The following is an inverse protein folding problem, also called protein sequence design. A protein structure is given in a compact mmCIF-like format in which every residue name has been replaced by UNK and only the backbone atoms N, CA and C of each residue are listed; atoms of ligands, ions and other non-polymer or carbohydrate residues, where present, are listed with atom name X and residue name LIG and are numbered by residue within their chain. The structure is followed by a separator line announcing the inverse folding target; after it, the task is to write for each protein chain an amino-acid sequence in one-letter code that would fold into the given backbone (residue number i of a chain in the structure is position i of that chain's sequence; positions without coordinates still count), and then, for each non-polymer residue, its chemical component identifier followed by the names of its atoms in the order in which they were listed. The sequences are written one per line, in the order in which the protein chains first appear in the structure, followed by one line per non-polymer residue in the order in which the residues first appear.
data_IF_685579446443
#
_entry.id   IF_685579446443
#
_cell.length_a   1.000
_cell.length_b   1.000
_cell.length_c   1.000
_cell.angle_alpha   90.00
_cell.angle_beta   90.00
_cell.angle_gamma   90.00
#
_symmetry.space_group_name_H-M   'P 1'
#
loop_
_entity.id
_entity.type
_entity.pdbx_description
1 polymer ?
#
# COMPACT_ATOMS: atom_id res chain seq x y z
N UNK A 1 -34.55 21.69 -34.72
CA UNK A 1 -33.86 20.22 -34.31
C UNK A 1 -35.14 19.80 -33.82
N UNK A 2 -35.47 18.55 -35.02
CA UNK A 2 -35.93 17.12 -34.60
C UNK A 2 -35.91 16.12 -33.52
N UNK A 3 -37.27 16.49 -33.15
CA UNK A 3 -37.37 15.41 -31.67
C UNK A 3 -37.26 14.06 -32.00
N UNK A 4 -36.89 13.48 -33.54
CA UNK A 4 -36.19 12.04 -33.66
C UNK A 4 -35.07 12.30 -33.54
N UNK A 5 -33.98 13.02 -33.97
CA UNK A 5 -32.32 13.50 -33.52
C UNK A 5 -32.24 13.26 -32.32
N UNK A 6 -32.70 13.94 -31.44
CA UNK A 6 -32.90 14.15 -30.05
C UNK A 6 -33.17 12.41 -29.18
N UNK A 7 -34.10 11.93 -29.57
CA UNK A 7 -34.20 10.70 -28.95
C UNK A 7 -33.06 10.05 -29.77
N UNK A 8 -32.65 9.59 -30.96
CA UNK A 8 -31.69 8.74 -31.60
C UNK A 8 -30.46 9.33 -30.18
N UNK A 9 -30.02 10.45 -30.23
CA UNK A 9 -28.57 10.57 -29.24
C UNK A 9 -29.24 10.32 -27.71
N UNK A 10 -30.16 10.39 -27.21
CA UNK A 10 -30.51 9.91 -26.15
C UNK A 10 -30.34 8.29 -26.30
N UNK A 11 -30.75 7.86 -27.38
CA UNK A 11 -30.77 6.27 -26.99
C UNK A 11 -29.26 5.94 -27.44
N UNK A 12 -28.24 6.10 -27.68
CA UNK A 12 -26.75 5.79 -28.02
C UNK A 12 -26.13 6.30 -26.70
N UNK A 13 -26.20 7.73 -26.12
CA UNK A 13 -26.03 7.30 -25.03
C UNK A 13 -26.09 6.94 -23.65
N UNK A 14 -27.41 6.48 -23.73
CA UNK A 14 -27.95 5.34 -22.57
C UNK A 14 -27.38 3.50 -23.31
N UNK A 15 -26.83 3.55 -24.51
CA UNK A 15 -25.83 2.41 -24.97
C UNK A 15 -24.31 2.25 -24.35
N UNK A 16 -23.74 3.78 -24.77
CA UNK A 16 -22.77 3.68 -24.35
C UNK A 16 -22.52 4.02 -22.81
N UNK A 17 -23.20 4.13 -22.10
CA UNK A 17 -23.00 4.22 -20.86
C UNK A 17 -22.87 2.62 -19.77
N UNK A 18 -23.94 1.73 -20.60
CA UNK A 18 -24.40 0.40 -19.72
C UNK A 18 -23.35 -0.44 -20.19
N UNK A 19 -22.22 -0.67 -21.25
CA UNK A 19 -21.00 -0.94 -21.50
C UNK A 19 -19.69 -0.19 -20.90
N UNK A 20 -19.58 0.06 -20.57
CA UNK A 20 -18.71 0.50 -19.42
C UNK A 20 -18.63 -0.10 -18.09
N UNK A 21 -18.61 -1.65 -18.65
CA UNK A 21 -18.34 -2.24 -17.10
C UNK A 21 -17.11 -1.98 -17.13
N UNK A 22 -16.63 -1.37 -15.95
CA UNK A 22 -15.39 -1.52 -15.71
C UNK A 22 -14.49 -3.19 -15.59
N UNK A 23 -13.84 -2.82 -16.67
CA UNK A 23 -13.35 -3.68 -17.20
C UNK A 23 -12.37 -4.61 -15.99
N UNK A 24 -12.50 -5.50 -14.78
CA UNK A 24 -12.14 -6.30 -13.50
C UNK A 24 -10.13 -5.87 -14.38
N UNK A 25 -9.68 -4.66 -13.28
CA UNK A 25 -8.24 -4.59 -13.13
C UNK A 25 -7.58 -6.08 -13.34
N UNK A 26 -6.77 -6.36 -13.94
CA UNK A 26 -6.10 -7.43 -13.47
C UNK A 26 -5.56 -7.63 -12.02
N UNK A 27 -6.29 -8.19 -11.11
CA UNK A 27 -5.84 -8.18 -9.61
C UNK A 27 -4.48 -9.08 -9.51
N UNK A 28 -3.92 -8.83 -8.55
CA UNK A 28 -2.56 -9.55 -8.00
C UNK A 28 -3.18 -11.08 -7.78
N UNK A 29 -2.04 -11.69 -8.59
CA UNK A 29 -2.18 -13.60 -8.50
C UNK A 29 -1.60 -13.48 -7.26
N UNK A 30 -2.23 -15.17 -6.77
CA UNK A 30 -1.01 -15.52 -5.17
C UNK A 30 -0.29 -15.85 -5.66
N UNK A 31 1.12 -15.01 -4.86
CA UNK A 31 2.11 -15.52 -4.72
C UNK A 31 2.99 -14.17 -5.63
N UNK A 32 2.13 -13.11 -6.30
CA UNK A 32 2.66 -11.87 -6.48
C UNK A 32 3.51 -11.02 -5.15
N UNK A 33 4.12 -10.48 -5.10
CA UNK A 33 4.84 -9.67 -4.45
C UNK A 33 5.15 -8.22 -5.13
N UNK A 34 5.22 -7.02 -3.94
CA UNK A 34 6.30 -5.88 -3.71
C UNK A 34 6.61 -5.68 -2.48
N UNK A 35 7.83 -4.36 -2.74
CA UNK A 35 8.39 -4.30 -1.60
C UNK A 35 8.96 -3.29 -1.76
N UNK A 36 9.35 -2.23 -0.51
CA UNK A 36 11.05 -1.16 -0.98
C UNK A 36 12.31 -1.79 0.28
N UNK A 37 13.08 -1.06 -0.35
CA UNK A 37 14.57 -1.29 0.46
C UNK A 37 14.52 0.29 1.51
N UNK A 38 15.17 0.22 2.71
CA UNK A 38 15.56 1.26 3.32
C UNK A 38 16.46 1.15 3.29
N UNK A 39 17.74 2.33 2.99
CA UNK A 39 18.96 1.99 2.48
C UNK A 39 19.57 2.41 3.83
N UNK A 40 19.12 3.66 4.01
CA UNK A 40 19.77 4.16 5.41
C UNK A 40 19.40 3.33 6.96
N UNK A 41 18.05 2.60 6.66
CA UNK A 41 17.51 2.03 8.32
C UNK A 41 17.86 0.45 7.93
N UNK A 42 18.97 0.01 6.54
CA UNK A 42 18.78 -1.29 6.32
C UNK A 42 17.30 -2.01 6.53
N UNK A 43 16.42 -1.54 6.21
CA UNK A 43 14.89 -2.38 6.12
C UNK A 43 15.06 -2.59 5.21
N UNK A 44 13.84 -3.77 5.38
CA UNK A 44 12.72 -4.34 4.34
C UNK A 44 11.60 -4.06 4.63
N UNK A 45 10.48 -3.33 3.51
CA UNK A 45 9.46 -3.82 3.78
C UNK A 45 8.70 -4.77 2.64
N UNK A 46 7.67 -6.01 2.58
CA UNK A 46 8.06 -6.55 2.05
C UNK A 46 5.88 -6.97 1.83
N UNK A 47 5.14 -6.73 1.18
CA UNK A 47 4.05 -7.51 0.59
C UNK A 47 3.72 -8.39 -0.22
N UNK A 48 3.33 -9.52 0.38
CA UNK A 48 2.63 -10.93 -0.52
C UNK A 48 1.46 -10.85 -0.38
N UNK A 49 0.70 -11.26 -1.95
CA UNK A 49 -0.34 -11.74 -1.78
C UNK A 49 -0.23 -13.73 -1.61
N UNK A 50 -1.37 -13.66 -0.40
CA UNK A 50 -1.04 -15.05 0.09
C UNK A 50 -2.82 -15.81 -0.23
N UNK A 51 -4.00 -15.51 -0.61
CA UNK A 51 -5.32 -15.13 -1.21
C UNK A 51 -5.90 -14.03 -1.96
N UNK A 52 -7.26 -14.47 -2.63
CA UNK A 52 -7.42 -13.85 -3.29
C UNK A 52 -7.77 -12.20 -3.09
N UNK A 53 -7.42 -12.22 -1.47
CA UNK A 53 -8.38 -11.17 -0.65
C UNK A 53 -7.21 -10.93 0.18
N UNK A 54 -6.19 -11.36 0.24
CA UNK A 54 -5.51 -11.47 1.73
C UNK A 54 -4.04 -11.16 1.47
N UNK A 55 -3.47 -10.23 2.03
CA UNK A 55 -2.00 -10.07 1.86
C UNK A 55 -1.41 -10.25 3.49
N UNK A 56 0.33 -10.96 2.88
CA UNK A 56 1.11 -10.99 4.42
C UNK A 56 1.71 -9.76 4.22
N UNK A 57 1.91 -9.34 4.76
CA UNK A 57 3.10 -7.88 5.19
C UNK A 57 4.22 -8.79 6.11
N UNK A 58 5.53 -7.95 6.08
CA UNK A 58 6.48 -8.13 6.43
C UNK A 58 7.51 -7.12 6.52
N UNK A 59 7.51 -6.78 8.14
CA UNK A 59 8.41 -5.32 7.79
C UNK A 59 9.66 -5.30 8.74
N UNK A 60 10.92 -5.19 8.53
CA UNK A 60 11.86 -5.36 9.58
C UNK A 60 12.82 -3.80 9.19
N UNK A 61 13.32 -3.08 10.25
CA UNK A 61 14.38 -2.28 10.14
C UNK A 61 15.83 -2.87 11.17
N UNK A 62 16.89 -2.80 10.77
CA UNK A 62 17.99 -3.20 11.62
C UNK A 62 19.09 -2.03 12.08
N UNK A 63 18.50 -0.87 11.89
CA UNK A 63 19.47 0.53 12.33
C UNK A 63 18.20 1.51 12.76
N UNK A 64 18.65 2.34 13.32
CA UNK A 64 17.93 3.81 13.36
C UNK A 64 16.82 3.90 14.30
N UNK A 65 16.74 3.24 14.65
CA UNK A 65 15.77 3.45 15.98
C UNK A 65 16.48 3.08 17.00
N UNK A 66 16.25 4.58 17.81
CA UNK A 66 16.81 4.65 19.28
C UNK A 66 16.54 4.55 20.97
N UNK A 67 15.18 4.29 20.36
CA UNK A 67 14.23 4.56 21.81
C UNK A 67 13.83 3.85 21.56
N UNK A 68 12.87 2.84 22.89
CA UNK A 68 12.24 1.82 22.58
C UNK A 68 10.71 2.50 23.04
N UNK A 69 9.94 2.93 22.12
CA UNK A 69 8.90 4.13 22.77
C UNK A 69 8.12 4.11 20.94
N UNK A 70 7.51 3.02 21.03
CA UNK A 70 6.50 3.15 19.39
C UNK A 70 5.64 3.99 19.40
N UNK A 71 5.21 4.90 20.57
CA UNK A 71 4.42 6.27 20.01
C UNK A 71 5.58 7.39 19.10
N UNK A 72 6.40 7.04 19.12
CA UNK A 72 7.31 8.02 18.33
C UNK A 72 7.39 7.92 16.90
N UNK A 73 7.17 6.65 16.71
CA UNK A 73 7.30 6.21 15.05
C UNK A 73 6.34 5.90 14.33
N UNK A 74 7.01 6.19 13.20
CA UNK A 74 5.05 6.15 12.38
C UNK A 74 5.28 5.35 10.59
N UNK A 75 4.54 4.27 10.72
CA UNK A 75 4.78 3.90 9.30
C UNK A 75 4.11 5.10 8.59
N UNK A 76 4.39 5.43 7.21
CA UNK A 76 3.52 6.12 6.11
C UNK A 76 3.67 5.99 4.80
N UNK A 77 2.63 5.27 4.27
CA UNK A 77 2.30 4.52 2.87
C UNK A 77 1.09 5.54 1.84
N UNK A 78 1.50 6.47 1.65
CA UNK A 78 0.34 6.96 0.56
C UNK A 78 -0.06 8.08 1.61
N UNK A 79 -1.58 7.71 1.67
CA UNK A 79 -2.33 8.68 2.77
C UNK A 79 -2.52 7.84 4.06
N UNK A 80 -2.01 6.61 4.16
CA UNK A 80 -1.81 6.53 5.49
C UNK A 80 -0.86 6.56 6.31
N UNK A 81 -0.89 7.23 7.72
CA UNK A 81 0.17 7.02 8.79
C UNK A 81 -0.10 6.89 9.64
N UNK A 82 0.29 5.75 10.39
CA UNK A 82 0.15 4.87 11.66
C UNK A 82 1.50 4.94 12.43
N UNK A 83 0.75 4.32 14.13
CA UNK A 83 2.45 4.50 14.88
C UNK A 83 2.50 2.90 14.78
N UNK A 84 3.54 2.84 15.41
CA UNK A 84 4.53 1.80 15.81
C UNK A 84 3.22 0.84 16.82
N UNK A 85 3.02 1.61 17.17
CA UNK A 85 1.83 0.92 18.72
C UNK A 85 0.50 0.82 17.99
N UNK A 86 0.39 1.15 17.22
CA UNK A 86 -1.35 1.16 16.34
C UNK A 86 -1.15 -0.19 15.40
N UNK A 87 0.40 -0.20 14.73
CA UNK A 87 0.50 -1.38 14.54
C UNK A 87 1.40 -2.75 14.78
N UNK A 88 0.94 -2.67 16.11
CA UNK A 88 1.72 -3.83 17.31
C UNK A 88 3.47 -3.44 16.48
N UNK A 89 4.20 -3.05 16.02
CA UNK A 89 5.63 -3.20 15.73
C UNK A 89 6.26 -3.28 16.99
N UNK A 90 7.18 -4.43 17.02
CA UNK A 90 8.02 -3.98 17.95
C UNK A 90 9.81 -4.08 18.16
N UNK A 91 9.84 -2.98 18.82
CA UNK A 91 10.74 -2.28 19.01
C UNK A 91 11.84 -3.01 19.82
N UNK A 92 13.20 -3.34 19.35
CA UNK A 92 14.27 -3.84 20.14
C UNK A 92 15.27 -2.86 19.62
N UNK A 93 15.83 -1.23 20.09
CA UNK A 93 16.91 -0.96 19.29
C UNK A 93 18.24 -1.47 19.37
N UNK A 94 18.75 -1.34 18.00
CA UNK A 94 18.65 -0.50 17.05
C UNK A 94 17.44 -0.47 16.41
N UNK A 95 16.71 -2.09 16.21
CA UNK A 95 15.68 -2.39 15.65
C UNK A 95 14.02 -2.51 15.36
N UNK A 96 13.24 -2.81 14.75
CA UNK A 96 12.14 -3.31 14.82
C UNK A 96 11.79 -4.04 13.90
N UNK A 97 10.62 -4.52 13.93
CA UNK A 97 10.09 -5.27 13.17
C UNK A 97 8.46 -5.84 13.45
N UNK A 98 7.37 -6.19 12.25
CA UNK A 98 6.14 -6.97 12.34
C UNK A 98 6.24 -8.08 11.15
N UNK A 99 5.02 -8.75 11.49
CA UNK A 99 4.60 -9.38 10.36
C UNK A 99 3.25 -9.78 11.01
N UNK A 100 2.42 -9.28 9.74
CA UNK A 100 0.97 -9.21 9.80
C UNK A 100 0.54 -9.67 8.55
N UNK A 101 -0.96 -9.75 8.56
CA UNK A 101 -1.79 -10.21 7.31
C UNK A 101 -3.01 -9.84 7.68
N UNK A 102 -3.70 -8.72 6.53
CA UNK A 102 -4.83 -8.16 6.66
C UNK A 102 -5.51 -8.34 4.94
N UNK A 103 -6.35 -7.99 4.85
CA UNK A 103 -7.32 -8.14 3.13
C UNK A 103 -6.82 -6.72 2.93
N UNK A 104 -6.61 -7.07 1.28
CA UNK A 104 -5.99 -6.23 0.41
C UNK A 104 -5.54 -7.08 -0.70
N UNK A 105 -4.68 -5.90 -2.08
CA UNK A 105 -3.96 -6.46 -2.46
C UNK A 105 -2.67 -5.96 -2.25
N UNK A 106 -1.60 -6.58 -3.40
CA UNK A 106 -0.51 -6.48 -3.66
C UNK A 106 -0.77 -5.13 -4.75
N UNK A 107 -0.82 -5.12 -5.64
CA UNK A 107 -1.40 -3.83 -6.42
C UNK A 107 -1.36 -2.70 -5.79
N UNK A 108 -2.10 -2.70 -4.92
CA UNK A 108 -2.78 -1.41 -4.27
C UNK A 108 -1.72 -0.64 -3.74
N UNK A 109 -0.60 -1.50 -3.54
CA UNK A 109 1.07 -0.60 -3.22
C UNK A 109 1.92 -0.08 -3.73
N UNK A 110 2.05 -0.76 -5.11
CA UNK A 110 2.60 -0.63 -5.86
C UNK A 110 2.93 0.68 -6.18
N UNK A 111 4.05 1.66 -6.23
CA UNK A 111 4.04 2.57 -6.99
C UNK A 111 3.71 3.86 -5.54
N UNK A 112 3.33 3.69 -4.37
CA UNK A 112 3.68 4.14 -3.24
C UNK A 112 4.70 4.82 -2.82
N UNK A 113 4.83 5.52 -1.84
CA UNK A 113 6.03 5.85 -1.04
C UNK A 113 6.20 5.21 0.32
N UNK A 114 6.73 4.13 0.80
CA UNK A 114 6.90 3.66 1.92
C UNK A 114 7.88 4.52 2.56
N UNK A 115 7.91 5.23 3.69
CA UNK A 115 8.77 5.58 4.84
C UNK A 115 8.60 5.50 6.30
N UNK A 116 9.53 5.63 6.74
CA UNK A 116 9.55 5.22 8.59
C UNK A 116 10.06 7.32 9.05
N UNK A 117 9.19 7.70 9.41
CA UNK A 117 9.11 8.74 10.61
C UNK A 117 9.31 8.84 12.13
N UNK A 118 9.99 9.50 12.39
CA UNK A 118 10.29 9.86 13.83
C UNK A 118 9.56 10.94 14.20
N UNK A 119 8.83 11.47 15.21
CA UNK A 119 7.75 12.14 15.35
C UNK A 119 6.90 12.76 13.87
N UNK A 120 7.72 13.62 12.93
CA UNK A 120 7.40 14.02 11.87
C UNK A 120 8.49 13.98 11.01
N UNK A 121 9.95 13.50 11.64
CA UNK A 121 10.96 13.33 10.30
C UNK A 121 11.27 12.13 9.67
N UNK A 122 11.48 12.43 8.40
CA UNK A 122 11.69 11.43 7.90
C UNK A 122 12.99 10.38 8.07
N UNK A 123 13.15 9.44 8.73
CA UNK A 123 14.01 8.45 9.00
C UNK A 123 14.51 8.07 7.66
N UNK A 124 13.88 8.02 6.55
CA UNK A 124 13.93 7.14 5.49
C UNK A 124 12.88 6.99 4.78
N UNK A 125 13.15 6.76 3.60
CA UNK A 125 11.93 6.32 2.44
C UNK A 125 12.34 5.66 1.33
N UNK A 126 11.43 4.61 0.53
CA UNK A 126 11.87 3.95 -0.44
C UNK A 126 10.44 3.73 -1.48
N UNK A 127 10.36 3.98 -2.78
CA UNK A 127 9.69 3.93 -3.55
C UNK A 127 9.18 1.47 -3.39
N UNK A 128 7.34 2.12 -3.34
CA UNK A 128 7.30 0.11 -3.45
C UNK A 128 7.35 -0.43 -4.43
N UNK A 129 7.91 -1.24 -5.25
CA UNK A 129 8.58 -1.38 -6.81
C UNK A 129 7.66 -3.10 -6.44
N UNK A 130 6.72 -3.59 -7.51
CA UNK A 130 7.01 -5.38 -7.65
C UNK A 130 8.18 -5.90 -7.48
N UNK A 131 8.61 -7.17 -7.09
CA UNK A 131 9.22 -7.89 -7.25
C UNK A 131 9.39 -8.95 -8.60
#
# INVERSE_FOLDING_TARGET
MDRKIIATFIALFAFGFTYLHATPLPRSAVGDKAGAVLEKLNGKFEVTQVDKAIVAINFEVNQGITENDPDHYFVHIGPLNRSFTELNIAINPPKAAAKDTGPGFVDDFINDEFSILKDNEILDSAKIVKE
#
